data_IF_810673200654
#
_entry.id   IF_810673200654
#
_cell.length_a   1.000
_cell.length_b   1.000
_cell.length_c   1.000
_cell.angle_alpha   90.00
_cell.angle_beta   90.00
_cell.angle_gamma   90.00
#
_symmetry.space_group_name_H-M   'P 1'
#
loop_
_entity.id
_entity.type
_entity.pdbx_description
1 polymer ?
#
# COMPACT_ATOMS: atom_id res chain seq x y z
N UNK A 1 12.07 4.42 6.22
CA UNK A 1 11.87 5.25 7.74
C UNK A 1 11.00 6.50 7.18
N UNK A 2 10.40 6.97 6.13
CA UNK A 2 9.37 8.13 5.92
C UNK A 2 8.28 7.45 5.40
N UNK A 3 8.02 6.45 5.39
CA UNK A 3 6.55 5.63 5.31
C UNK A 3 5.57 6.05 6.17
N UNK A 4 5.72 5.65 7.66
CA UNK A 4 5.02 6.19 8.10
C UNK A 4 4.57 7.04 8.55
N UNK A 5 5.43 8.30 8.74
CA UNK A 5 5.19 9.74 8.67
C UNK A 5 3.91 10.27 7.63
N UNK A 6 4.18 9.69 6.72
CA UNK A 6 3.91 10.17 5.47
C UNK A 6 2.49 9.35 5.42
N UNK A 7 2.35 8.28 5.88
CA UNK A 7 1.11 7.44 6.08
C UNK A 7 0.04 7.90 7.30
N UNK A 8 0.40 8.00 8.36
CA UNK A 8 -0.59 8.84 9.01
C UNK A 8 -0.85 10.65 8.78
N UNK A 9 -0.39 11.38 7.93
CA UNK A 9 -0.14 12.64 7.34
C UNK A 9 -1.63 12.13 6.51
N UNK A 10 -1.52 11.16 5.29
CA UNK A 10 -2.68 10.76 4.92
C UNK A 10 -3.66 10.31 5.30
N UNK A 11 -3.70 8.90 6.05
CA UNK A 11 -4.86 8.97 7.05
C UNK A 11 -5.39 10.38 7.86
N UNK A 12 -4.42 11.52 8.03
CA UNK A 12 -4.96 12.00 8.61
C UNK A 12 -5.89 13.21 7.74
N UNK A 13 -5.62 13.17 7.09
CA UNK A 13 -6.69 14.12 5.58
C UNK A 13 -7.47 13.54 5.08
N UNK A 14 -7.85 11.89 4.82
CA UNK A 14 -8.76 11.64 3.79
C UNK A 14 -9.32 10.49 5.24
N UNK A 15 -9.08 10.51 6.07
CA UNK A 15 -10.01 8.70 6.99
C UNK A 15 -11.43 10.09 8.20
N UNK A 16 -12.37 9.96 7.87
CA UNK A 16 -13.06 10.27 9.35
C UNK A 16 -12.33 10.19 10.60
N UNK A 17 -12.39 10.96 11.74
CA UNK A 17 -11.92 10.73 13.29
C UNK A 17 -12.39 9.44 13.19
N UNK A 18 -13.56 9.07 13.42
CA UNK A 18 -13.95 7.63 14.47
C UNK A 18 -13.72 6.45 13.68
N UNK A 19 -13.55 6.23 12.17
CA UNK A 19 -12.50 5.42 11.63
C UNK A 19 -11.12 5.33 11.20
N UNK A 20 -10.63 6.43 11.63
CA UNK A 20 -8.98 6.13 11.71
C UNK A 20 -8.25 5.52 12.17
N UNK A 21 -8.69 4.98 13.24
CA UNK A 21 -7.85 3.91 13.83
C UNK A 21 -7.91 2.54 12.90
N UNK A 22 -9.65 1.90 12.79
CA UNK A 22 -9.47 0.94 11.96
C UNK A 22 -9.16 0.87 10.79
N UNK A 23 -8.50 2.06 9.70
CA UNK A 23 -7.86 1.83 9.09
C UNK A 23 -6.50 1.66 9.17
N UNK A 24 -5.80 2.88 10.20
CA UNK A 24 -4.68 2.47 10.49
C UNK A 24 -4.83 1.10 11.05
N UNK A 25 -5.36 0.19 11.73
CA UNK A 25 -5.59 -1.15 11.96
C UNK A 25 -4.77 -1.37 10.76
N UNK A 26 -5.69 -1.70 9.98
CA UNK A 26 -5.64 -2.55 8.53
C UNK A 26 -4.33 -2.22 7.86
N UNK A 27 -4.09 -0.93 7.60
CA UNK A 27 -2.42 -0.72 6.97
C UNK A 27 -1.44 -1.37 7.21
N UNK A 28 -1.56 -1.50 9.31
CA UNK A 28 -0.43 -2.38 9.82
C UNK A 28 -0.46 -3.77 9.87
N UNK A 29 -2.23 -4.89 9.63
CA UNK A 29 -2.11 -5.88 9.20
C UNK A 29 -1.67 -6.63 8.07
N UNK A 30 -1.72 -5.42 7.03
CA UNK A 30 -1.34 -5.41 6.18
C UNK A 30 0.28 -5.78 5.53
N UNK A 31 0.84 -4.76 6.40
CA UNK A 31 2.14 -5.07 6.19
C UNK A 31 2.45 -6.10 6.64
N UNK A 32 2.45 -6.92 7.58
CA UNK A 32 2.29 -8.18 8.54
C UNK A 32 2.06 -9.08 7.64
N UNK A 33 1.03 -9.36 6.79
CA UNK A 33 0.21 -10.32 5.70
C UNK A 33 1.29 -10.11 4.68
N UNK A 34 1.51 -8.79 3.88
CA UNK A 34 2.31 -8.95 2.72
C UNK A 34 3.83 -9.56 2.98
N UNK A 35 4.35 -9.54 4.56
CA UNK A 35 5.90 -10.30 5.19
C UNK A 35 5.56 -11.53 4.59
N UNK A 36 4.69 -11.80 5.19
CA UNK A 36 4.46 -13.78 5.33
C UNK A 36 4.62 -14.11 3.75
N UNK A 37 3.35 -13.47 2.91
CA UNK A 37 3.35 -13.84 1.23
C UNK A 37 4.61 -13.55 1.30
N UNK A 38 5.15 -12.45 1.18
CA UNK A 38 6.50 -12.36 0.45
C UNK A 38 7.47 -13.73 1.13
N UNK A 39 7.75 -14.11 2.17
CA UNK A 39 8.54 -15.04 2.35
C UNK A 39 7.95 -16.75 2.10
N UNK A 40 6.64 -16.82 1.47
CA UNK A 40 6.22 -17.71 1.18
C UNK A 40 6.14 -18.29 -0.47
N UNK A 41 6.14 -16.90 -1.13
CA UNK A 41 6.41 -16.61 -2.39
C UNK A 41 7.59 -16.75 -3.17
N UNK A 42 8.70 -16.59 -1.80
CA UNK A 42 10.56 -16.25 -2.04
C UNK A 42 10.69 -17.92 -2.09
N UNK A 43 9.97 -18.42 -0.99
CA UNK A 43 10.69 -19.91 -0.52
C UNK A 43 10.23 -20.71 -2.13
N UNK A 44 8.84 -20.58 -2.64
CA UNK A 44 8.49 -21.69 -4.06
C UNK A 44 9.51 -20.84 -5.23
N UNK A 45 9.48 -19.48 -5.44
CA UNK A 45 10.16 -18.77 -6.36
C UNK A 45 11.62 -19.68 -6.73
N UNK A 46 11.79 -19.54 -5.45
CA UNK A 46 13.21 -20.23 -5.50
C UNK A 46 13.70 -21.31 -5.89
N UNK A 47 12.87 -22.37 -5.55
CA UNK A 47 13.03 -24.17 -5.81
C UNK A 47 12.42 -24.09 -7.41
N UNK A 48 11.75 -23.40 -7.49
CA UNK A 48 11.05 -23.42 -8.90
C UNK A 48 12.14 -22.55 -10.52
N UNK A 49 12.27 -21.27 -10.21
CA UNK A 49 13.12 -20.58 -11.09
C UNK A 49 14.75 -20.11 -10.78
N UNK A 50 14.86 -20.50 -9.23
CA UNK A 50 15.94 -19.83 -8.70
C UNK A 50 15.51 -18.49 -8.00
N UNK A 51 16.64 -18.15 -7.28
CA UNK A 51 16.63 -17.27 -6.18
C UNK A 51 16.01 -15.64 -7.04
N UNK A 52 16.66 -15.23 -8.05
CA UNK A 52 16.37 -13.71 -9.07
C UNK A 52 15.13 -13.92 -9.35
N UNK A 53 14.52 -14.40 -9.96
CA UNK A 53 13.40 -14.67 -9.80
C UNK A 53 12.19 -13.81 -8.93
N UNK A 54 12.50 -13.62 -7.64
CA UNK A 54 11.87 -13.27 -6.51
C UNK A 54 11.95 -11.42 -7.04
N UNK A 55 13.24 -11.41 -7.51
CA UNK A 55 13.74 -9.76 -7.12
C UNK A 55 12.71 -8.84 -8.78
N UNK A 56 12.45 -9.99 -9.69
CA UNK A 56 11.55 -9.40 -11.04
C UNK A 56 10.16 -9.46 -10.84
N UNK A 57 9.57 -10.27 -9.59
CA UNK A 57 8.47 -10.11 -9.17
C UNK A 57 7.88 -9.48 -8.43
N UNK A 58 8.56 -9.40 -7.12
CA UNK A 58 8.56 -8.08 -5.83
C UNK A 58 8.63 -6.98 -6.63
N UNK A 59 9.78 -7.01 -7.44
CA UNK A 59 10.32 -5.46 -7.89
C UNK A 59 8.94 -4.93 -8.84
N UNK A 60 8.45 -5.89 -10.24
CA UNK A 60 7.38 -5.76 -10.94
C UNK A 60 5.84 -5.41 -9.94
N UNK A 61 5.68 -6.70 -9.06
CA UNK A 61 4.04 -6.06 -8.43
C UNK A 61 4.78 -4.72 -7.57
N UNK A 62 5.37 -4.09 -6.95
CA UNK A 62 5.53 -2.81 -6.04
C UNK A 62 5.74 -1.96 -7.47
N UNK A 63 6.29 -1.76 -8.50
CA UNK A 63 6.50 -1.07 -9.41
C UNK A 63 4.97 -0.95 -10.10
N UNK A 64 4.16 -1.63 -10.62
CA UNK A 64 2.86 -1.33 -10.63
C UNK A 64 2.08 -1.13 -9.60
N UNK A 65 2.20 -1.48 -8.88
CA UNK A 65 1.41 -0.91 -7.06
C UNK A 65 2.08 0.81 -7.54
N UNK A 66 2.92 1.16 -7.67
CA UNK A 66 3.30 2.21 -7.63
C UNK A 66 2.77 3.17 -8.82
N UNK A 67 2.01 3.23 -9.43
CA UNK A 67 1.81 3.33 -11.27
C UNK A 67 0.46 3.34 -10.41
N UNK A 68 0.02 2.35 -10.22
CA UNK A 68 -1.78 2.75 -9.80
C UNK A 68 -1.88 3.71 -8.22
N UNK A 69 -1.06 3.63 -7.67
CA UNK A 69 -1.32 4.68 -6.76
C UNK A 69 -0.78 6.23 -7.03
N UNK A 70 0.00 6.48 -7.73
CA UNK A 70 0.08 7.64 -8.79
C UNK A 70 -1.18 8.33 -9.56
N UNK A 71 -2.18 7.18 -10.04
CA UNK A 71 -2.93 7.72 -10.61
C UNK A 71 -4.36 7.37 -9.84
N UNK A 72 -4.66 6.95 -8.89
CA UNK A 72 -5.84 6.99 -8.18
C UNK A 72 -5.55 7.67 -6.58
N UNK A 73 -4.40 8.02 -6.29
CA UNK A 73 -4.16 8.71 -4.80
C UNK A 73 -3.41 10.09 -5.48
N UNK A 74 -4.55 11.08 -4.82
CA UNK A 74 -4.33 12.79 -4.97
C UNK A 74 -3.92 13.32 -3.52
N UNK A 75 -3.06 14.48 -3.76
CA UNK A 75 -2.70 14.71 -2.23
C UNK A 75 -4.09 15.96 -1.43
N UNK A 76 -5.06 15.54 -2.25
CA UNK A 76 -6.01 16.88 -1.68
C UNK A 76 -7.47 16.29 -1.74
N UNK A 77 -8.26 15.97 -0.88
CA UNK A 77 -9.70 15.57 -1.03
C UNK A 77 -10.63 17.03 -1.48
N UNK A 78 -9.70 18.23 -1.69
CA UNK A 78 -10.24 19.22 -2.16
C UNK A 78 -10.56 19.21 -3.89
N UNK A 79 -10.09 18.55 -4.56
CA UNK A 79 -9.92 18.02 -5.62
C UNK A 79 -11.02 16.92 -6.20
N UNK A 80 -12.06 16.46 -5.34
CA UNK A 80 -12.76 15.30 -5.46
C UNK A 80 -14.13 16.67 -5.45
N UNK A 81 -14.38 17.20 -6.70
CA UNK A 81 -15.56 17.68 -7.15
C UNK A 81 -16.69 17.38 -6.96
N UNK A 82 -16.86 16.12 -6.21
CA UNK A 82 -18.30 15.52 -5.86
C UNK A 82 -18.70 15.77 -4.95
N UNK A 83 -18.50 16.19 -4.35
CA UNK A 83 -18.83 16.71 -2.64
C UNK A 83 -19.37 18.02 -2.41
N UNK A 84 -19.45 18.59 -3.05
CA UNK A 84 -19.99 19.92 -3.33
C UNK A 84 -21.53 20.32 -4.10
N UNK A 85 -22.22 18.74 -4.41
CA UNK A 85 -23.34 19.22 -4.52
C UNK A 85 -24.50 18.28 -3.99
N UNK A 86 -24.28 17.97 -2.37
CA UNK A 86 -25.52 17.76 -1.48
C UNK A 86 -25.69 18.21 0.00
#
# INVERSE_FOLDING_TARGET
GVTFPAMHVLLSKWAPPAERSVMAALVYAGTSLGTVISMLMAGVLTAIIGWESIFYVMGGLSCLWCVLWMLLVQDSPRQQALILYN
#
